data_IF_379903453058
#
_entry.id   IF_379903453058
#
_cell.length_a   1.000
_cell.length_b   1.000
_cell.length_c   1.000
_cell.angle_alpha   90.00
_cell.angle_beta   90.00
_cell.angle_gamma   90.00
#
_symmetry.space_group_name_H-M   'P 1'
#
loop_
_entity.id
_entity.type
_entity.pdbx_description
1 polymer ?
#
# COMPACT_ATOMS: atom_id res chain seq x y z
N UNK A 1 26.20 -13.18 4.96
CA UNK A 1 25.71 -13.72 4.24
C UNK A 1 24.71 -13.82 4.76
N UNK A 2 23.44 -14.42 3.66
CA UNK A 2 22.19 -14.01 3.44
C UNK A 2 21.80 -15.64 3.65
N UNK A 3 20.71 -15.80 4.68
CA UNK A 3 20.09 -17.01 4.94
C UNK A 3 18.96 -17.19 4.23
N UNK A 4 18.16 -18.59 3.80
CA UNK A 4 17.16 -19.07 3.23
C UNK A 4 15.68 -18.48 4.68
N UNK A 5 16.06 -17.86 5.53
CA UNK A 5 15.22 -17.56 6.49
C UNK A 5 15.20 -15.96 6.28
N UNK A 6 16.32 -15.33 5.56
CA UNK A 6 15.96 -13.77 4.99
C UNK A 6 15.12 -13.80 4.26
N UNK A 7 15.34 -14.20 2.85
CA UNK A 7 14.87 -14.42 1.55
C UNK A 7 13.13 -14.39 1.99
N UNK A 8 12.96 -15.58 3.11
CA UNK A 8 11.57 -15.86 3.30
C UNK A 8 10.51 -14.38 4.17
N UNK A 9 11.56 -14.05 4.75
CA UNK A 9 10.94 -12.94 6.25
C UNK A 9 11.04 -11.61 4.84
N UNK A 10 11.66 -11.16 3.94
CA UNK A 10 11.77 -10.49 2.62
C UNK A 10 10.42 -10.41 1.96
N UNK A 11 9.98 -11.96 1.26
CA UNK A 11 8.98 -12.25 0.64
C UNK A 11 7.88 -11.97 1.08
N UNK A 12 7.61 -12.85 2.31
CA UNK A 12 6.59 -11.88 3.37
C UNK A 12 6.72 -10.58 3.54
N UNK A 13 6.90 -9.91 4.02
CA UNK A 13 7.14 -8.54 3.73
C UNK A 13 6.32 -7.74 2.85
N UNK A 14 7.01 -8.36 1.80
CA UNK A 14 6.47 -7.57 0.20
C UNK A 14 5.16 -8.16 -0.16
N UNK A 15 4.83 -9.48 0.24
CA UNK A 15 3.21 -9.78 0.18
C UNK A 15 2.61 -9.04 0.94
N UNK A 16 2.70 -8.32 2.34
CA UNK A 16 2.10 -8.00 3.11
C UNK A 16 1.60 -6.74 2.13
N UNK A 17 2.64 -5.93 1.69
CA UNK A 17 2.70 -4.37 1.26
C UNK A 17 2.07 -4.83 0.46
N UNK A 18 2.15 -5.56 -0.75
CA UNK A 18 0.95 -5.54 -1.79
C UNK A 18 -0.36 -5.85 -1.36
N UNK A 19 -0.90 -6.57 0.07
CA UNK A 19 -1.76 -6.51 0.52
C UNK A 19 -2.82 -5.86 1.05
N UNK A 20 -2.07 -4.75 1.46
CA UNK A 20 -1.82 -3.14 2.18
C UNK A 20 -2.49 -2.30 0.99
N UNK A 21 -1.53 -2.51 -0.54
CA UNK A 21 -1.85 -1.49 -1.38
C UNK A 21 -3.39 -1.73 -1.69
N UNK A 22 -3.44 -3.10 -1.73
CA UNK A 22 -4.64 -3.57 -2.67
C UNK A 22 -5.80 -3.28 -1.77
N UNK A 23 -5.83 -3.21 -0.43
CA UNK A 23 -6.94 -2.80 0.40
C UNK A 23 -7.02 -1.15 0.21
N UNK A 24 -5.85 -0.46 -0.08
CA UNK A 24 -6.08 0.95 0.08
C UNK A 24 -6.30 1.41 -0.80
N UNK A 25 -6.44 0.88 -2.37
CA UNK A 25 -7.01 0.73 -3.34
C UNK A 25 -8.60 0.87 -3.42
N UNK A 26 -8.96 -0.26 -3.26
CA UNK A 26 -10.63 -0.70 -2.75
C UNK A 26 -11.28 0.42 -1.70
N UNK A 27 -10.42 0.94 -0.98
CA UNK A 27 -10.97 1.56 0.22
C UNK A 27 -11.12 3.08 -0.96
N UNK A 28 -10.38 3.28 -1.40
CA UNK A 28 -10.48 4.63 -2.54
C UNK A 28 -11.69 4.20 -3.17
N UNK A 29 -12.13 3.12 -4.27
CA UNK A 29 -13.13 3.05 -4.73
C UNK A 29 -14.70 3.25 -4.25
N UNK A 30 -14.43 2.81 -2.96
CA UNK A 30 -15.60 2.44 -2.25
C UNK A 30 -15.85 4.18 -1.75
N UNK A 31 -14.84 4.93 -1.25
CA UNK A 31 -15.60 6.19 -0.96
C UNK A 31 -15.67 7.08 -2.08
N UNK A 32 -15.37 6.76 -3.60
CA UNK A 32 -16.42 7.03 -4.78
C UNK A 32 -17.51 6.65 -4.93
N UNK A 33 -17.66 5.56 -4.71
CA UNK A 33 -19.14 5.21 -5.19
C UNK A 33 -20.12 5.34 -3.99
N UNK A 34 -19.38 5.53 -2.91
CA UNK A 34 -20.16 6.05 -1.04
C UNK A 34 -20.44 7.61 -1.75
N UNK A 35 -20.20 8.50 -2.18
CA UNK A 35 -19.86 9.83 -2.32
C UNK A 35 -21.45 10.64 -1.48
N UNK A 36 -22.55 10.18 -2.80
CA UNK A 36 -23.78 10.35 -2.29
C UNK A 36 -24.82 10.47 -0.68
N UNK A 37 -24.11 9.25 -0.10
CA UNK A 37 -24.53 8.49 0.91
C UNK A 37 -23.55 9.35 2.23
N UNK A 38 -22.31 9.95 1.84
CA UNK A 38 -21.66 10.14 2.98
C UNK A 38 -21.67 11.95 2.69
N UNK A 39 -21.81 12.29 1.79
CA UNK A 39 -22.38 13.56 1.89
C UNK A 39 -23.67 14.10 2.39
N UNK A 40 -24.62 12.90 2.34
CA UNK A 40 -25.56 13.06 3.21
C UNK A 40 -26.00 12.74 4.40
N UNK A 41 -25.01 11.61 4.97
CA UNK A 41 -24.71 11.63 5.77
C UNK A 41 -24.01 12.97 6.90
N UNK A 42 -23.08 13.27 6.34
CA UNK A 42 -22.83 14.57 6.79
C UNK A 42 -23.80 16.06 6.74
N UNK A 43 -24.37 15.98 5.90
CA UNK A 43 -25.60 17.27 5.93
C UNK A 43 -26.58 16.70 6.80
N UNK A 44 -27.08 15.53 7.35
CA UNK A 44 -27.66 15.13 9.10
C UNK A 44 -26.87 15.78 10.01
N UNK A 45 -25.54 15.87 10.57
CA UNK A 45 -24.61 16.70 11.49
C UNK A 45 -25.19 17.80 11.05
N UNK A 46 -25.97 18.72 10.63
CA UNK A 46 -25.80 20.19 10.39
C UNK A 46 -25.03 20.86 9.54
N UNK A 47 -24.30 20.10 8.59
CA UNK A 47 -23.19 20.69 7.36
C UNK A 47 -24.39 21.23 6.28
N UNK A 48 -23.77 22.07 5.77
CA UNK A 48 -24.51 22.75 4.54
C UNK A 48 -24.08 21.49 3.28
N UNK A 49 -24.55 21.63 1.81
CA UNK A 49 -23.99 20.47 0.75
C UNK A 49 -22.96 20.95 0.37
N UNK A 50 -22.35 22.40 0.61
CA UNK A 50 -20.94 22.73 0.45
C UNK A 50 -19.76 21.69 1.60
N UNK A 51 -19.80 22.37 2.45
CA UNK A 51 -19.10 21.76 3.83
C UNK A 51 -19.26 20.16 3.73
N UNK A 52 -20.40 19.61 3.07
CA UNK A 52 -20.22 18.21 2.93
C UNK A 52 -19.14 17.53 1.99
N UNK A 53 -20.08 18.25 0.50
CA UNK A 53 -17.92 18.39 -0.27
C UNK A 53 -17.13 18.51 -0.01
N UNK A 54 -17.03 19.91 0.53
CA UNK A 54 -15.58 20.08 1.27
C UNK A 54 -14.88 19.00 2.20
N UNK A 55 -15.52 18.02 2.99
CA UNK A 55 -15.37 16.95 3.94
C UNK A 55 -15.10 15.46 2.71
N UNK A 56 -16.21 15.36 1.80
CA UNK A 56 -15.87 15.01 1.08
C UNK A 56 -14.88 14.90 0.21
N UNK A 57 -14.08 15.98 -0.24
CA UNK A 57 -12.83 16.17 -0.62
C UNK A 57 -11.31 15.70 0.03
N UNK A 58 -11.22 16.14 1.37
CA UNK A 58 -10.44 16.21 2.49
C UNK A 58 -10.48 14.28 2.56
N UNK A 59 -11.87 14.08 2.82
CA UNK A 59 -11.20 12.32 2.87
C UNK A 59 -10.62 12.05 1.57
N UNK A 60 -10.66 12.20 0.31
CA UNK A 60 -10.57 11.47 -0.68
C UNK A 60 -9.01 11.95 -1.08
N UNK A 61 -8.48 13.37 -0.16
CA UNK A 61 -6.90 13.54 -0.82
C UNK A 61 -6.42 12.88 0.89
N UNK A 62 -7.21 12.70 1.47
CA UNK A 62 -6.44 11.77 2.66
C UNK A 62 -6.00 10.41 2.38
N UNK A 63 -7.38 9.90 1.63
CA UNK A 63 -6.95 8.19 0.98
C UNK A 63 -6.09 7.94 -0.25
N UNK A 64 -6.14 8.90 -1.17
CA UNK A 64 -5.60 9.34 -2.14
C UNK A 64 -3.81 9.20 -1.68
N UNK A 65 -3.23 10.03 -0.49
CA UNK A 65 -1.87 10.66 0.37
C UNK A 65 -1.95 8.97 0.54
N UNK A 66 -2.00 8.26 1.33
CA UNK A 66 -2.08 7.21 2.27
C UNK A 66 -2.09 6.22 0.79
N UNK A 67 -2.80 5.49 -0.26
CA UNK A 67 -2.61 5.09 -1.60
C UNK A 67 -1.02 5.45 -1.80
N UNK A 68 -1.16 6.56 -1.77
CA UNK A 68 0.38 6.83 -2.56
C UNK A 68 1.53 6.30 -1.97
N UNK A 69 1.53 6.45 -0.19
CA UNK A 69 2.73 6.33 0.83
C UNK A 69 2.64 4.80 0.61
N UNK A 70 1.19 4.08 0.33
CA UNK A 70 1.60 2.29 0.71
C UNK A 70 2.04 1.88 -0.79
N UNK A 71 1.82 2.90 -2.26
CA UNK A 71 2.54 2.44 -3.18
C UNK A 71 3.87 2.58 -2.96
N UNK A 72 4.77 3.67 -2.45
CA UNK A 72 6.19 3.86 -2.13
C UNK A 72 6.71 2.80 -1.35
N UNK A 73 6.06 2.48 -0.69
CA UNK A 73 6.31 1.38 0.27
C UNK A 73 6.51 0.16 -0.27
N UNK A 74 5.31 -0.36 -0.84
CA UNK A 74 5.54 -1.36 -1.71
C UNK A 74 7.09 -1.46 -2.87
N UNK A 75 7.19 -0.42 -3.30
CA UNK A 75 8.31 -1.11 -4.43
C UNK A 75 9.66 -0.39 -3.82
N UNK A 76 9.84 0.43 -2.37
CA UNK A 76 10.61 0.10 -1.28
C UNK A 76 11.14 -1.43 -0.89
N UNK A 77 10.21 -2.31 -0.72
CA UNK A 77 10.45 -3.58 0.03
C UNK A 77 10.19 -4.64 -1.45
N UNK A 78 9.69 -4.31 -2.88
CA UNK A 78 10.01 -5.19 -3.90
C UNK A 78 11.94 -4.87 -4.41
N UNK A 79 11.99 -3.59 -4.12
CA UNK A 79 13.69 -3.44 -4.18
C UNK A 79 14.23 -4.37 -3.44
N UNK A 80 14.28 -3.95 -1.49
CA UNK A 80 14.98 -5.01 -0.75
C UNK A 80 14.89 -6.43 -1.31
N UNK A 81 13.67 -6.79 -1.37
CA UNK A 81 13.39 -8.18 -1.71
C UNK A 81 14.54 -8.73 -2.96
N UNK A 82 14.43 -7.68 -4.07
CA UNK A 82 15.02 -8.38 -5.30
C UNK A 82 16.55 -8.42 -4.54
N UNK A 83 17.17 -7.54 -3.64
CA UNK A 83 18.77 -7.67 -3.72
C UNK A 83 18.95 -8.53 -2.35
N UNK A 84 17.96 -8.97 -1.66
CA UNK A 84 18.31 -9.97 -0.59
C UNK A 84 18.43 -11.52 -1.46
N UNK A 85 17.39 -11.37 -2.68
CA UNK A 85 17.46 -12.61 -3.83
C UNK A 85 18.60 -13.14 -4.72
N UNK A 86 19.21 -11.58 -5.05
CA UNK A 86 20.12 -11.60 -5.78
C UNK A 86 21.66 -12.23 -5.07
N UNK A 87 21.91 -11.59 -3.68
CA UNK A 87 22.83 -11.69 -3.00
C UNK A 87 22.82 -13.11 -2.15
N UNK A 88 21.63 -13.73 -2.14
CA UNK A 88 21.72 -15.09 -1.75
C UNK A 88 21.86 -15.92 -3.04
N UNK A 89 21.25 -15.46 -4.61
CA UNK A 89 21.37 -16.16 -5.54
C UNK A 89 23.17 -16.17 -5.86
N UNK A 90 23.95 -15.31 -5.83
CA UNK A 90 25.48 -15.26 -5.65
C UNK A 90 26.20 -15.71 -4.92
N UNK A 91 25.60 -15.48 -3.84
CA UNK A 91 26.46 -17.02 -2.70
C UNK A 91 25.85 -18.10 -2.94
N UNK A 92 24.55 -18.56 -3.64
CA UNK A 92 24.51 -19.99 -4.28
C UNK A 92 25.88 -20.44 -5.12
N UNK A 93 25.75 -19.42 -6.23
CA UNK A 93 26.49 -19.78 -7.40
C UNK A 93 27.83 -19.70 -6.85
N UNK A 94 28.49 -19.10 -6.37
CA UNK A 94 29.80 -19.08 -6.17
C UNK A 94 30.08 -20.32 -5.47
N UNK A 95 29.09 -21.01 -4.87
CA UNK A 95 29.80 -22.44 -4.20
C UNK A 95 29.98 -23.85 -5.17
N UNK A 96 29.31 -23.78 -6.15
CA UNK A 96 29.25 -24.32 -7.59
C UNK A 96 30.58 -24.08 -8.60
N UNK A 97 31.26 -22.68 -8.50
CA UNK A 97 32.67 -22.31 -8.86
C UNK A 97 33.62 -23.21 -8.32
N UNK A 98 33.65 -24.43 -7.37
CA UNK A 98 35.01 -24.83 -6.98
C UNK A 98 35.45 -26.54 -7.45
#
# INVERSE_FOLDING_TARGET
>A
MVSKEDVNAARISWQFACGTLKFEQQALEILLQRRTELTASVCRLGFTDHQADAEFFRLLQAQSSTLVAESNALNRRSHDFREILEAYTDQFLQKFVI
#
